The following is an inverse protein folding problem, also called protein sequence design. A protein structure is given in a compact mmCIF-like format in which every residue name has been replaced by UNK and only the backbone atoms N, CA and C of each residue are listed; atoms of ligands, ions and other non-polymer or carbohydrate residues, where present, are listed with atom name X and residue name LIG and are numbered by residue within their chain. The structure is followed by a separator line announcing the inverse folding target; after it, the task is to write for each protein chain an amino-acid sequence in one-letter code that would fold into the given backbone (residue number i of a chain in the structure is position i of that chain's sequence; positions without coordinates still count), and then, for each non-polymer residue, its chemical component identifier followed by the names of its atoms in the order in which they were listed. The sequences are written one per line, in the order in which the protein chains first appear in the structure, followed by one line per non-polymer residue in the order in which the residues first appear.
data_IF_435882802216
#
_entry.id   IF_435882802216
#
_cell.length_a   1.000
_cell.length_b   1.000
_cell.length_c   1.000
_cell.angle_alpha   90.00
_cell.angle_beta   90.00
_cell.angle_gamma   90.00
#
_symmetry.space_group_name_H-M   'P 1'
#
loop_
_entity.id
_entity.type
_entity.pdbx_description
1 polymer ?
#
# COMPACT_ATOMS: atom_id res chain seq x y z
N UNK A 1 4.81 -10.00 8.19
CA UNK A 1 4.48 -8.19 8.69
C UNK A 1 2.81 -8.27 8.03
N UNK A 2 2.37 -6.90 8.77
CA UNK A 2 0.71 -7.37 8.41
C UNK A 2 0.75 -5.79 7.87
N UNK A 3 0.17 -6.15 6.35
CA UNK A 3 0.08 -4.49 6.30
C UNK A 3 -1.48 -4.50 5.75
N UNK A 4 -1.99 -3.48 5.40
CA UNK A 4 -3.56 -2.64 4.57
C UNK A 4 -2.83 -2.01 3.35
N UNK A 5 -3.78 -2.18 2.12
CA UNK A 5 -3.84 -1.97 0.50
C UNK A 5 -4.50 -0.59 0.84
N UNK A 6 -4.01 0.68 0.26
CA UNK A 6 -4.79 1.56 -0.22
C UNK A 6 -5.09 1.60 -1.26
N UNK A 7 -6.13 2.03 -1.71
CA UNK A 7 -6.46 1.66 -3.45
C UNK A 7 -7.22 -0.03 -3.87
N UNK A 8 -8.24 0.12 -4.42
CA UNK A 8 -8.58 -1.34 -5.08
C UNK A 8 -8.90 -1.49 -6.70
N UNK A 9 -8.08 -0.29 -7.62
CA UNK A 9 -8.06 -0.14 -8.76
C UNK A 9 -7.38 -1.10 -9.49
N UNK A 10 -7.30 -1.17 -10.90
CA UNK A 10 -6.20 -2.32 -12.11
C UNK A 10 -4.86 -2.21 -11.31
N UNK A 11 -4.13 -1.13 -10.65
CA UNK A 11 -2.73 -0.72 -10.01
C UNK A 11 -2.81 -1.73 -8.89
N UNK A 12 -3.76 -2.09 -8.04
CA UNK A 12 -3.60 -2.51 -7.19
C UNK A 12 -3.82 -4.02 -7.25
N UNK A 13 -4.76 -4.41 -7.91
CA UNK A 13 -4.70 -5.72 -8.79
C UNK A 13 -3.44 -6.59 -8.98
N UNK A 14 -2.35 -5.55 -10.07
CA UNK A 14 -1.19 -6.33 -10.16
C UNK A 14 -0.57 -6.22 -9.51
N UNK A 15 -0.43 -5.00 -8.15
CA UNK A 15 0.42 -5.53 -6.85
C UNK A 15 -0.04 -6.87 -5.84
N UNK A 16 -1.17 -6.94 -6.00
CA UNK A 16 -1.83 -7.93 -5.00
C UNK A 16 -1.50 -9.55 -5.33
N UNK A 17 -0.83 -9.56 -6.61
CA UNK A 17 -0.67 -10.76 -7.11
C UNK A 17 1.28 -10.77 -6.86
N UNK A 18 1.47 -9.41 -6.25
CA UNK A 18 3.35 -10.14 -6.85
C UNK A 18 3.71 -9.69 -4.67
N UNK A 19 2.75 -9.82 -4.24
CA UNK A 19 2.81 -9.59 -2.73
C UNK A 19 3.35 -11.09 -2.68
N UNK A 20 4.41 -11.09 -1.08
CA UNK A 20 5.31 -12.39 -0.90
C UNK A 20 4.12 -13.11 0.03
N UNK A 21 2.90 -13.51 0.01
CA UNK A 21 1.71 -13.81 1.22
C UNK A 21 2.30 -15.04 2.07
N UNK A 22 3.61 -15.42 1.86
CA UNK A 22 4.32 -16.13 2.88
C UNK A 22 4.84 -15.74 4.22
N UNK A 23 4.89 -13.88 4.05
CA UNK A 23 6.08 -13.34 4.93
C UNK A 23 5.04 -12.10 5.09
N UNK A 24 3.96 -11.97 4.49
CA UNK A 24 3.20 -10.44 3.85
C UNK A 24 1.56 -10.89 4.54
N UNK A 25 0.92 -10.82 5.57
CA UNK A 25 -0.05 -10.60 5.74
C UNK A 25 -1.59 -9.28 5.18
N UNK A 26 -2.01 -9.35 4.41
CA UNK A 26 -2.78 -8.53 4.18
C UNK A 26 -4.07 -8.53 4.95
N UNK A 27 -4.31 -7.32 5.98
CA UNK A 27 -5.49 -7.48 6.73
C UNK A 27 -6.75 -6.85 6.25
N UNK A 28 -6.44 -5.86 5.24
CA UNK A 28 -7.95 -5.31 4.92
C UNK A 28 -7.16 -4.66 3.92
N UNK A 29 -8.02 -3.89 3.06
CA UNK A 29 -8.20 -2.96 1.99
C UNK A 29 -9.08 -1.92 2.47
N UNK A 30 -8.31 -0.08 2.00
CA UNK A 30 -9.25 0.74 2.31
C UNK A 30 -9.11 1.70 1.40
N UNK A 31 -10.03 2.45 0.47
CA UNK A 31 -10.66 2.98 -0.90
C UNK A 31 -11.08 4.24 -0.33
N UNK A 32 -10.80 5.37 -0.85
CA UNK A 32 -11.75 6.94 -1.29
C UNK A 32 -13.00 6.76 -0.92
N UNK A 33 -13.49 5.70 -2.22
CA UNK A 33 -14.96 5.62 -2.42
C UNK A 33 -15.63 5.04 -1.82
N UNK A 34 -16.46 5.58 -1.24
CA UNK A 34 -17.73 5.52 0.20
C UNK A 34 -18.04 3.82 -0.93
N UNK A 35 -18.36 4.02 -1.55
CA UNK A 35 -19.52 3.18 -2.35
C UNK A 35 -18.92 1.71 -2.22
N UNK A 36 -17.57 1.42 -1.75
CA UNK A 36 -17.02 0.25 -1.74
C UNK A 36 -16.60 -0.34 0.11
N UNK A 37 -16.90 0.56 0.45
CA UNK A 37 -16.48 0.54 1.89
C UNK A 37 -17.42 -0.86 2.47
N UNK A 38 -17.33 -1.78 3.66
CA UNK A 38 -17.85 -3.12 3.76
C UNK A 38 -17.90 -3.64 3.01
N UNK A 39 -17.49 -3.83 2.16
CA UNK A 39 -17.36 -5.04 0.96
C UNK A 39 -16.29 -5.55 0.73
N UNK A 40 -16.02 -6.43 0.30
CA UNK A 40 -14.69 -7.57 -0.09
C UNK A 40 -14.17 -6.88 -1.42
N UNK A 41 -12.36 -7.25 -1.52
CA UNK A 41 -12.02 -7.46 -2.83
C UNK A 41 -10.97 -8.67 -2.97
N UNK A 42 -11.17 -9.29 -3.65
CA UNK A 42 -10.54 -10.64 -3.51
C UNK A 42 -10.79 -11.14 -1.90
N UNK A 43 -11.94 -11.37 -1.27
CA UNK A 43 -12.06 -11.80 -0.48
C UNK A 43 -11.46 -10.75 0.79
N UNK A 44 -10.88 -10.04 0.99
CA UNK A 44 -10.03 -9.10 1.30
C UNK A 44 -11.24 -7.84 1.78
N UNK A 45 -11.73 -7.63 3.01
CA UNK A 45 -12.11 -6.26 3.44
C UNK A 45 -12.00 -5.38 3.09
N UNK A 46 -12.82 -4.44 2.73
CA UNK A 46 -12.18 -2.78 2.64
C UNK A 46 -12.80 -2.00 3.29
N UNK A 47 -12.46 -1.28 3.89
CA UNK A 47 -12.70 -0.54 5.22
C UNK A 47 -12.75 1.10 4.66
N UNK A 48 -13.51 2.02 5.72
CA UNK A 48 -12.96 3.25 5.35
C UNK A 48 -11.83 3.80 5.80
N UNK A 49 -11.25 4.67 5.30
CA UNK A 49 -10.22 5.40 5.85
C UNK A 49 -9.77 5.47 7.02
N UNK A 50 -11.29 5.88 7.63
CA UNK A 50 -11.42 6.69 9.05
C UNK A 50 -11.26 5.84 10.11
N UNK A 51 -11.47 4.73 10.02
CA UNK A 51 -11.15 3.35 10.72
C UNK A 51 -9.73 2.55 10.49
N UNK A 52 -8.69 2.99 10.00
CA UNK A 52 -7.21 2.36 9.91
C UNK A 52 -6.50 2.35 11.04
N UNK A 53 -6.58 3.32 11.98
CA UNK A 53 -5.97 3.41 13.13
C UNK A 53 -6.78 2.56 14.31
N UNK A 54 -7.90 1.32 13.95
CA UNK A 54 -8.35 0.49 14.59
C UNK A 54 -8.29 -0.77 14.71
N UNK A 55 -6.93 -0.66 13.59
CA UNK A 55 -6.51 -1.75 13.21
C UNK A 55 -4.79 -2.09 13.55
N UNK A 56 -4.66 -3.40 14.19
CA UNK A 56 -2.83 -3.09 14.29
C UNK A 56 -2.28 -3.79 12.56
N UNK A 57 -1.48 -3.25 12.17
CA UNK A 57 -0.83 -3.17 11.29
C UNK A 57 0.76 -2.73 11.18
N UNK A 58 1.80 -3.09 9.91
CA UNK A 58 2.92 -2.20 10.10
C UNK A 58 3.59 -0.43 8.92
N UNK A 59 2.32 -1.73 8.04
CA UNK A 59 2.45 -0.49 6.85
C UNK A 59 0.90 -0.52 6.41
N UNK A 60 0.64 1.05 5.76
CA UNK A 60 -0.11 1.03 4.57
C UNK A 60 0.49 1.33 3.34
N UNK A 61 -0.14 0.20 2.22
CA UNK A 61 1.15 0.05 0.58
C UNK A 61 -0.51 0.78 -0.10
N UNK A 62 0.05 2.51 -0.54
CA UNK A 62 -0.45 3.34 -1.26
C UNK A 62 -0.54 2.45 -2.83
N UNK A 63 -1.26 1.61 -3.21
CA UNK A 63 -1.53 0.98 -4.53
C UNK A 63 -2.68 1.77 -5.37
N UNK A 64 -2.17 3.25 -5.79
CA UNK A 64 -2.87 3.84 -6.24
C UNK A 64 -2.16 4.89 -6.92
N UNK A 65 -2.96 5.31 -8.17
CA UNK A 65 -1.87 6.64 -8.78
C UNK A 65 -2.22 7.90 -8.06
N UNK A 66 -3.31 8.06 -7.42
CA UNK A 66 -3.89 9.43 -6.78
C UNK A 66 -2.75 9.81 -5.13
N UNK A 67 -2.02 9.02 -5.66
CA UNK A 67 -0.57 9.17 -4.51
C UNK A 67 -1.14 10.35 -3.38
N UNK A 68 -0.57 11.52 -3.94
CA UNK A 68 -0.28 12.46 -3.27
C UNK A 68 -1.57 12.72 -2.52
N UNK A 69 -2.94 13.16 -2.36
CA UNK A 69 -4.00 13.51 -2.29
C UNK A 69 -4.52 11.86 -1.51
N UNK A 70 -3.99 10.78 -1.63
CA UNK A 70 -4.22 9.89 -0.70
C UNK A 70 -3.30 10.16 0.71
N UNK A 71 -1.82 9.96 0.66
CA UNK A 71 -0.94 10.61 1.70
C UNK A 71 -1.94 11.59 2.36
N UNK A 72 -1.68 12.76 1.83
CA UNK A 72 -2.03 13.99 2.56
C UNK A 72 -3.51 13.80 3.32
N UNK A 73 -4.35 13.13 2.46
CA UNK A 73 -5.50 12.52 3.69
C UNK A 73 -5.27 11.65 4.98
N UNK A 74 -4.31 10.54 4.60
CA UNK A 74 -4.08 10.02 5.72
C UNK A 74 -3.24 10.53 6.60
N UNK A 75 -2.25 11.35 6.51
CA UNK A 75 -1.61 12.40 7.62
C UNK A 75 -2.05 13.05 8.12
N UNK A 76 -3.42 13.92 7.48
CA UNK A 76 -4.96 14.61 8.04
C UNK A 76 -5.71 13.67 9.14
N UNK A 77 -5.61 12.49 8.78
CA UNK A 77 -6.48 11.39 10.13
C UNK A 77 -5.28 11.31 10.73
N UNK A 78 -4.09 11.36 11.06
CA UNK A 78 -2.99 11.65 11.80
C UNK A 78 -2.05 10.49 11.37
N UNK A 79 -1.89 9.63 10.37
CA UNK A 79 -1.40 8.54 10.64
C UNK A 79 0.04 9.44 10.10
N UNK A 80 1.31 8.01 10.49
CA UNK A 80 2.43 8.59 10.46
C UNK A 80 2.92 8.38 9.13
N UNK A 81 3.96 9.20 8.36
CA UNK A 81 4.46 8.89 7.50
C UNK A 81 5.74 7.98 7.05
N UNK A 82 5.87 7.90 8.19
CA UNK A 82 6.14 5.84 8.50
C UNK A 82 5.80 5.04 8.08
N UNK A 83 4.60 4.92 8.47
CA UNK A 83 3.79 4.22 8.13
C UNK A 83 3.15 3.91 6.59
N UNK A 84 3.15 4.69 5.88
CA UNK A 84 2.87 5.00 4.61
C UNK A 84 4.24 4.65 3.90
N UNK A 85 3.35 3.58 3.08
CA UNK A 85 4.56 3.39 1.37
C UNK A 85 3.89 3.54 0.82
N UNK A 86 4.64 4.17 -0.25
CA UNK A 86 4.28 4.58 -1.58
C UNK A 86 4.82 3.88 -2.64
N UNK A 87 3.79 3.23 -3.78
CA UNK A 87 4.29 2.29 -5.14
C UNK A 87 4.09 2.89 -6.48
N UNK A 88 3.01 3.98 -6.65
CA UNK A 88 2.91 4.44 -7.85
C UNK A 88 3.85 5.89 -8.44
N UNK A 89 4.38 6.23 -7.40
CA UNK A 89 5.52 7.57 -7.90
C UNK A 89 6.23 7.77 -6.56
N UNK A 90 7.48 8.17 -6.77
CA UNK A 90 8.38 8.41 -6.20
C UNK A 90 8.43 9.14 -4.75
N UNK A 91 7.17 9.60 -4.69
CA UNK A 91 6.97 10.58 -3.53
C UNK A 91 7.68 9.58 -1.77
N UNK A 92 8.82 10.34 -1.96
CA UNK A 92 10.15 10.56 -0.64
C UNK A 92 10.65 8.68 -0.33
N UNK A 93 10.44 7.98 -1.88
CA UNK A 93 11.31 6.95 -1.40
C UNK A 93 12.35 6.92 -0.71
N UNK A 94 12.68 7.06 0.87
CA UNK A 94 14.17 6.83 1.60
C UNK A 94 14.07 5.50 1.09
N UNK A 95 15.74 5.11 1.68
CA UNK A 95 16.43 3.71 1.96
C UNK A 95 15.28 2.68 2.81
N UNK A 96 14.54 3.17 3.58
CA UNK A 96 14.14 1.84 4.17
C UNK A 96 13.12 1.83 3.22
N UNK A 97 12.24 2.67 2.74
CA UNK A 97 10.67 2.58 2.04
C UNK A 97 11.14 1.15 0.70
N UNK A 98 12.50 2.00 0.34
CA UNK A 98 12.95 0.74 -0.73
C UNK A 98 13.35 -0.77 -0.38
N UNK A 99 13.76 -0.56 1.13
CA UNK A 99 13.89 -2.54 1.37
C UNK A 99 12.57 -2.81 2.01
N UNK A 100 11.65 -2.11 2.62
CA UNK A 100 10.29 -2.67 2.88
C UNK A 100 9.87 -2.98 1.31
N UNK A 101 9.49 -2.29 0.63
CA UNK A 101 9.01 -2.94 -0.66
C UNK A 101 9.63 -3.80 -1.33
N UNK A 102 10.99 -4.24 -1.42
CA UNK A 102 11.62 -5.71 -1.26
C UNK A 102 11.59 -6.72 -0.24
N UNK A 103 11.37 -6.47 0.51
CA UNK A 103 10.47 -7.35 1.26
C UNK A 103 9.06 -8.01 0.87
N UNK A 104 8.33 -7.28 0.83
CA UNK A 104 7.35 -7.27 0.42
C UNK A 104 6.78 -7.78 -1.09
N UNK A 105 7.60 -7.44 -1.97
CA UNK A 105 7.50 -8.42 -2.83
C UNK A 105 8.33 -9.42 -3.43
N UNK A 106 9.06 -9.76 -2.42
CA UNK A 106 10.15 -11.09 -2.33
C UNK A 106 11.30 -10.63 -3.87
N UNK A 107 11.74 -9.47 -3.66
CA UNK A 107 12.57 -8.74 -4.63
C UNK A 107 13.69 -9.15 -4.16
N UNK A 108 14.57 -10.11 -4.51
CA UNK A 108 15.61 -10.51 -4.71
C UNK A 108 16.82 -9.08 -4.91
N UNK A 109 17.91 -9.01 -4.30
CA UNK A 109 19.10 -7.78 -4.67
C UNK A 109 18.98 -7.56 -5.82
N UNK A 110 18.37 -8.46 -7.08
CA UNK A 110 19.13 -8.40 -8.29
C UNK A 110 18.43 -7.56 -9.36
N UNK A 111 17.19 -6.88 -9.13
CA UNK A 111 16.29 -6.17 -9.88
C UNK A 111 17.24 -4.44 -9.65
N UNK A 112 18.33 -3.76 -10.04
CA UNK A 112 18.36 -2.90 -10.10
C UNK A 112 17.50 -1.60 -11.27
N UNK A 113 16.55 -2.53 -12.11
CA UNK A 113 16.23 -2.77 -13.20
C UNK A 113 15.12 -2.78 -13.23
N UNK A 114 13.80 -1.85 -13.05
CA UNK A 114 12.83 -1.36 -13.33
C UNK A 114 12.19 -0.48 -13.22
N UNK A 115 12.45 0.28 -11.46
CA UNK A 115 12.27 1.86 -10.98
C UNK A 115 12.78 3.15 -11.85
N UNK A 116 14.00 2.47 -12.95
CA UNK A 116 15.19 3.94 -12.97
C UNK A 116 14.88 3.94 -14.41
N UNK A 117 13.42 3.08 -14.81
CA UNK A 117 13.59 3.59 -16.67
C UNK A 117 12.58 4.19 -17.45
N UNK A 118 11.73 5.16 -16.51
CA UNK A 118 10.45 6.03 -17.33
C UNK A 118 10.77 7.63 -16.88
N UNK A 119 11.67 8.33 -17.38
CA UNK A 119 11.77 9.48 -16.71
C UNK A 119 12.63 9.89 -18.78
#
# INVERSE_FOLDING_TARGET
MKIIIFGTGSYAESLLSRINKDDVEIIAASDNNSDKWWTSWHGIDIIPPYKLKEYEFNYILVASMYTKDIVEGLLDMGLDIREIICTYNQYEINFEHNKILRHIFNMGEKHKIALISSI
#
